data_IF_191179902574
#
_entry.id   IF_191179902574
#
_cell.length_a   1.000
_cell.length_b   1.000
_cell.length_c   1.000
_cell.angle_alpha   90.00
_cell.angle_beta   90.00
_cell.angle_gamma   90.00
#
_symmetry.space_group_name_H-M   'P 1'
#
loop_
_entity.id
_entity.type
_entity.pdbx_description
1 polymer ?
#
# COMPACT_ATOMS: atom_id res chain seq x y z
N UNK A 1 -14.95 29.26 2.44
CA UNK A 1 -14.43 28.61 1.04
C UNK A 1 -13.09 28.69 1.21
N UNK A 2 -12.20 29.47 0.76
CA UNK A 2 -10.55 29.53 0.63
C UNK A 2 -10.05 28.48 1.50
N UNK A 3 -10.48 28.38 2.81
CA UNK A 3 -9.66 27.37 4.07
C UNK A 3 -10.18 25.75 3.80
N UNK A 4 -11.38 25.74 3.23
CA UNK A 4 -11.85 24.47 2.92
C UNK A 4 -10.99 24.01 1.60
N UNK A 5 -10.97 24.57 0.91
CA UNK A 5 -10.12 24.07 -0.66
C UNK A 5 -8.28 24.48 -0.38
N UNK A 6 -7.88 24.59 1.14
CA UNK A 6 -7.04 24.59 1.59
C UNK A 6 -6.78 23.28 2.33
N UNK A 7 -7.66 22.94 3.00
CA UNK A 7 -7.70 21.79 3.74
C UNK A 7 -8.09 20.76 2.31
N UNK A 8 -9.29 20.50 1.91
CA UNK A 8 -8.38 19.53 0.77
C UNK A 8 -7.84 19.09 0.09
N UNK A 9 -6.80 20.27 -0.05
CA UNK A 9 -6.17 20.04 -1.60
C UNK A 9 -4.72 19.57 -0.47
N UNK A 10 -4.67 19.89 0.74
CA UNK A 10 -3.53 19.73 1.91
C UNK A 10 -3.65 17.93 1.85
N UNK A 11 -5.23 17.84 2.52
CA UNK A 11 -5.57 16.15 2.53
C UNK A 11 -5.20 15.32 1.19
N UNK A 12 -5.53 15.67 0.21
CA UNK A 12 -5.43 14.82 -0.75
C UNK A 12 -4.02 14.51 -0.84
N UNK A 13 -3.10 15.88 -1.32
CA UNK A 13 -1.66 16.10 -1.70
C UNK A 13 -1.18 14.49 -0.11
N UNK A 14 -1.31 14.88 1.00
CA UNK A 14 -0.53 14.31 1.92
C UNK A 14 -1.08 12.75 2.12
N UNK A 15 -2.61 12.85 1.98
CA UNK A 15 -2.92 10.98 1.80
C UNK A 15 -2.43 10.29 0.21
N UNK A 16 -2.39 10.55 -0.48
CA UNK A 16 -1.86 10.11 -2.12
C UNK A 16 -0.38 10.34 -1.67
N UNK A 17 0.54 10.90 -0.90
CA UNK A 17 2.00 10.83 -0.72
C UNK A 17 2.01 9.30 0.61
N UNK A 18 1.41 8.99 1.55
CA UNK A 18 0.62 8.45 2.18
C UNK A 18 0.57 6.92 1.66
N UNK A 19 -0.55 6.97 1.13
CA UNK A 19 -0.72 5.68 0.29
C UNK A 19 0.64 4.93 -0.79
N UNK A 20 1.39 5.82 -1.12
CA UNK A 20 2.24 5.78 -1.89
C UNK A 20 3.60 5.08 -0.83
N UNK A 21 3.99 5.84 -0.25
CA UNK A 21 5.12 5.27 0.81
C UNK A 21 4.52 3.84 1.71
N UNK A 22 3.54 3.85 2.04
CA UNK A 22 2.68 2.42 2.31
C UNK A 22 2.62 1.56 1.27
N UNK A 23 2.39 1.49 -0.02
CA UNK A 23 2.42 0.37 -1.10
C UNK A 23 3.51 0.14 -1.15
N UNK A 24 4.98 1.29 -1.03
CA UNK A 24 6.19 0.97 -0.96
C UNK A 24 6.82 0.11 0.21
N UNK A 25 6.08 0.29 1.24
CA UNK A 25 6.35 -0.59 2.43
C UNK A 25 5.90 -1.91 1.88
N UNK A 26 4.44 -1.77 1.57
CA UNK A 26 4.28 -3.65 1.60
C UNK A 26 4.54 -4.52 0.58
N UNK A 27 4.84 -3.54 -0.22
CA UNK A 27 5.53 -4.43 -1.53
C UNK A 27 6.66 -5.06 -1.13
N UNK A 28 7.76 -4.34 -0.46
CA UNK A 28 8.83 -4.77 0.29
C UNK A 28 8.37 -5.86 0.98
N UNK A 29 7.51 -5.85 1.92
CA UNK A 29 7.37 -6.70 3.44
C UNK A 29 6.00 -8.28 2.20
N UNK A 30 5.76 -8.01 1.00
CA UNK A 30 4.83 -9.08 0.37
C UNK A 30 5.99 -9.72 -0.76
N UNK A 31 7.17 -8.86 -0.72
CA UNK A 31 7.93 -9.48 -1.69
C UNK A 31 7.83 -9.49 -3.01
N UNK A 32 6.81 -8.16 -3.33
CA UNK A 32 6.11 -7.77 -4.35
C UNK A 32 7.74 -7.68 -6.06
N UNK A 33 7.72 -7.87 -7.31
CA UNK A 33 8.63 -7.75 -7.99
C UNK A 33 8.45 -6.31 -8.07
N UNK A 34 9.67 -4.99 -8.06
CA UNK A 34 9.40 -3.98 -8.38
C UNK A 34 9.92 -3.40 -10.08
N UNK A 35 10.16 -4.69 -10.78
CA UNK A 35 10.65 -4.39 -12.16
C UNK A 35 9.39 -4.07 -12.78
N UNK A 36 8.44 -3.48 -12.73
CA UNK A 36 7.35 -3.14 -13.94
C UNK A 36 6.83 -1.68 -13.62
N UNK A 37 6.22 -1.15 -14.21
CA UNK A 37 6.14 0.44 -14.43
C UNK A 37 5.30 1.16 -13.02
N UNK A 38 4.59 0.42 -12.66
CA UNK A 38 3.59 0.66 -10.75
C UNK A 38 5.42 0.57 -10.13
N UNK A 39 6.06 -0.11 -10.26
CA UNK A 39 7.19 -0.24 -8.83
C UNK A 39 7.90 1.00 -9.53
N UNK A 40 8.83 0.92 -10.21
CA UNK A 40 9.29 2.49 -10.73
C UNK A 40 8.80 3.65 -10.95
N UNK A 41 7.47 4.04 -11.02
CA UNK A 41 6.72 4.63 -10.80
C UNK A 41 6.43 5.03 -9.02
N UNK A 42 6.50 4.20 -8.52
CA UNK A 42 6.56 4.39 -6.66
C UNK A 42 7.74 4.74 -6.36
N UNK A 43 8.75 3.85 -6.78
CA UNK A 43 10.04 4.25 -6.41
C UNK A 43 10.92 6.01 -6.71
N UNK A 44 9.87 6.50 -7.73
CA UNK A 44 10.68 7.66 -8.50
C UNK A 44 9.75 8.78 -7.46
N UNK A 45 8.72 8.19 -7.03
CA UNK A 45 7.75 9.19 -6.83
C UNK A 45 7.84 8.92 -5.03
N UNK A 46 8.50 8.23 -4.37
CA UNK A 46 8.61 8.32 -2.89
C UNK A 46 10.10 8.30 -2.91
N UNK A 47 10.79 8.03 -3.70
CA UNK A 47 12.56 8.05 -3.37
C UNK A 47 13.26 9.25 -2.23
N UNK A 48 12.71 10.54 -2.40
CA UNK A 48 13.09 11.73 -1.83
C UNK A 48 12.89 11.62 -0.68
N UNK A 49 11.50 11.00 -0.32
CA UNK A 49 11.38 11.34 1.53
C UNK A 49 12.80 10.15 1.94
N UNK A 50 12.12 8.61 1.30
CA UNK A 50 12.67 7.76 1.83
C UNK A 50 14.09 7.77 1.71
N UNK A 51 14.85 8.35 0.62
CA UNK A 51 16.49 7.80 0.75
C UNK A 51 17.26 8.61 2.13
N UNK A 52 16.92 9.96 2.45
CA UNK A 52 17.50 10.56 3.92
C UNK A 52 17.22 9.49 5.23
N UNK A 53 16.14 9.30 5.20
CA UNK A 53 15.83 8.02 6.19
C UNK A 53 16.61 6.74 6.07
N UNK A 54 16.71 6.34 4.83
CA UNK A 54 17.68 5.33 4.69
C UNK A 54 19.11 5.10 5.48
N UNK A 55 19.14 6.59 5.30
CA UNK A 55 20.91 6.80 6.06
C UNK A 55 20.70 6.61 7.60
N UNK A 56 19.73 6.81 7.92
CA UNK A 56 19.50 6.65 9.70
C UNK A 56 18.84 5.67 9.82
N UNK A 57 17.91 4.89 9.30
CA UNK A 57 17.45 3.85 9.28
C UNK A 57 17.82 2.78 8.51
N UNK A 58 18.97 1.22 8.87
CA UNK A 58 19.35 0.35 8.54
C UNK A 58 18.25 -0.43 8.16
N UNK A 59 17.59 -0.84 7.35
CA UNK A 59 16.90 -2.19 6.99
C UNK A 59 17.01 -3.19 7.75
N UNK A 60 15.39 -3.70 8.23
CA UNK A 60 15.74 -4.70 9.43
C UNK A 60 14.83 -6.09 8.88
N UNK A 61 15.44 -7.00 9.06
CA UNK A 61 14.91 -8.23 8.64
C UNK A 61 14.47 -8.44 7.21
N UNK A 62 15.04 -6.89 6.03
CA UNK A 62 14.25 -7.36 4.69
C UNK A 62 13.14 -6.32 4.49
N UNK A 63 12.92 -5.46 6.06
CA UNK A 63 11.38 -4.66 6.09
C UNK A 63 12.49 -3.31 5.58
N UNK A 64 11.44 -2.50 4.71
CA UNK A 64 11.71 -0.97 4.48
C UNK A 64 11.33 -0.20 6.00
N UNK A 65 11.95 -0.16 6.85
CA UNK A 65 11.12 0.82 7.92
C UNK A 65 11.30 2.00 7.97
N UNK A 66 12.34 2.73 7.37
CA UNK A 66 11.93 4.26 6.31
C UNK A 66 11.07 4.50 5.72
N UNK A 67 11.06 3.39 4.48
CA UNK A 67 9.12 3.60 4.18
C UNK A 67 8.17 4.27 5.26
N UNK A 68 7.72 3.22 6.16
CA UNK A 68 7.18 2.90 7.07
C UNK A 68 6.80 4.11 8.12
N UNK A 69 8.11 4.25 8.51
CA UNK A 69 8.55 5.91 9.15
C UNK A 69 8.41 6.75 8.61
N UNK A 70 8.50 7.37 6.91
CA UNK A 70 8.59 8.41 6.39
C UNK A 70 7.13 8.57 5.89
N UNK A 71 5.99 7.34 5.79
CA UNK A 71 4.60 7.39 5.88
C UNK A 71 4.01 8.18 7.35
N UNK A 72 4.70 7.76 8.62
CA UNK A 72 4.24 7.54 9.49
C UNK A 72 4.24 9.85 9.97
N UNK A 73 5.66 9.99 9.64
CA UNK A 73 5.85 11.59 9.69
C UNK A 73 5.18 11.92 9.07
N UNK A 74 4.77 11.50 7.67
CA UNK A 74 4.04 12.75 6.60
C UNK A 74 2.96 12.71 7.17
N UNK A 75 1.82 11.47 8.01
CA UNK A 75 0.38 11.43 8.21
C UNK A 75 0.56 12.29 9.44
N UNK A 76 1.32 12.34 10.48
CA UNK A 76 1.60 13.09 11.20
C UNK A 76 1.58 14.92 10.81
N UNK A 77 2.54 15.10 9.80
CA UNK A 77 2.45 16.24 9.62
C UNK A 77 1.49 17.00 8.90
N UNK A 78 0.31 15.49 8.23
CA UNK A 78 -0.74 16.21 7.42
C UNK A 78 -1.67 16.60 8.61
N UNK A 79 -1.75 15.90 9.81
CA UNK A 79 -3.04 15.80 10.81
C UNK A 79 -2.42 17.40 11.25
N UNK A 80 -1.24 17.36 11.64
CA UNK A 80 -0.62 18.70 12.06
C UNK A 80 -0.82 20.07 11.03
N UNK A 81 -0.70 19.94 10.13
CA UNK A 81 -1.23 20.90 8.89
C UNK A 81 -2.60 21.25 9.13
N UNK A 82 -3.42 20.03 9.03
CA UNK A 82 -5.01 20.66 8.80
C UNK A 82 -5.31 21.01 10.32
N UNK A 83 -4.98 20.38 11.59
CA UNK A 83 -5.04 21.37 12.85
C UNK A 83 -5.07 22.53 12.73
N UNK A 84 -3.86 22.69 12.09
CA UNK A 84 -3.31 24.53 11.97
C UNK A 84 -4.01 25.12 10.94
N UNK A 85 -5.01 24.64 9.75
CA UNK A 85 -5.74 25.31 9.11
C UNK A 85 -7.21 25.29 9.92
N UNK A 86 -7.58 24.40 10.61
CA UNK A 86 -9.04 24.49 11.43
C UNK A 86 -8.56 25.06 12.89
N UNK A 87 -7.47 26.42 12.75
CA UNK A 87 -7.58 27.06 13.62
C UNK A 87 -7.27 26.32 15.39
N UNK A 88 -6.73 25.15 15.22
CA UNK A 88 -5.83 24.31 16.82
C UNK A 88 -4.95 25.21 17.12
N UNK A 89 -5.21 25.56 18.25
CA UNK A 89 -3.99 26.31 19.17
C UNK A 89 -3.16 25.01 20.14
N UNK A 90 -2.24 24.53 19.19
CA UNK A 90 -0.97 24.00 20.22
C UNK A 90 -0.62 24.64 21.41
N UNK A 91 -1.16 24.84 22.12
CA UNK A 91 -1.15 25.97 23.05
C UNK A 91 0.31 25.11 24.32
N UNK A 92 -0.06 25.34 25.57
CA UNK A 92 0.84 24.89 26.54
C UNK A 92 1.08 23.18 26.83
N UNK A 93 0.45 22.35 26.26
CA UNK A 93 0.74 21.12 26.18
C UNK A 93 0.93 20.79 24.73
N UNK A 94 1.85 21.16 24.29
CA UNK A 94 2.49 20.53 22.85
C UNK A 94 3.21 19.29 23.07
N UNK A 95 3.52 18.95 24.18
CA UNK A 95 4.10 17.28 24.24
C UNK A 95 2.71 16.26 23.81
N UNK A 96 1.68 16.46 25.01
CA UNK A 96 0.51 15.69 24.98
C UNK A 96 -0.61 15.55 23.28
N UNK A 97 -0.64 17.19 22.51
CA UNK A 97 -0.87 17.30 21.37
C UNK A 97 0.16 16.36 20.31
N UNK A 98 1.29 16.41 20.35
CA UNK A 98 2.16 15.38 19.70
C UNK A 98 2.37 14.37 19.83
N UNK A 99 2.08 13.72 20.64
CA UNK A 99 1.74 12.06 21.75
C UNK A 99 0.41 11.63 20.34
N UNK A 100 -1.19 12.57 20.96
CA UNK A 100 -2.22 12.36 20.39
C UNK A 100 -2.09 12.43 18.96
N UNK A 101 -1.36 13.24 17.91
CA UNK A 101 -1.00 12.82 16.23
C UNK A 101 -0.35 11.81 16.48
N UNK A 102 0.93 11.64 16.79
CA UNK A 102 1.54 10.26 16.76
C UNK A 102 0.70 9.02 16.73
N UNK A 103 0.31 8.53 17.83
CA UNK A 103 -0.77 7.98 18.11
C UNK A 103 -2.03 7.54 17.03
N UNK A 104 -2.79 9.07 16.34
CA UNK A 104 -3.65 8.79 15.53
C UNK A 104 -2.84 8.45 14.20
N UNK A 105 -1.90 9.22 14.20
CA UNK A 105 -0.87 8.84 12.59
C UNK A 105 -0.58 7.41 12.29
N UNK A 106 -0.25 6.64 13.78
CA UNK A 106 -0.45 5.44 13.41
C UNK A 106 -1.51 4.32 13.54
N UNK A 107 -2.40 4.58 14.21
CA UNK A 107 -3.95 3.97 13.87
C UNK A 107 -4.10 4.05 12.17
N UNK A 108 -4.02 5.67 11.44
CA UNK A 108 -4.02 5.60 10.46
C UNK A 108 -3.94 5.34 8.97
N UNK A 109 -2.53 5.16 9.58
CA UNK A 109 -1.48 4.19 8.91
C UNK A 109 -2.00 2.08 8.71
N UNK A 110 -2.12 2.19 10.06
CA UNK A 110 -3.27 0.48 9.93
C UNK A 110 -4.04 0.68 8.71
N UNK A 111 -4.85 1.86 9.32
CA UNK A 111 -6.55 1.58 8.53
C UNK A 111 -5.81 1.49 6.59
N UNK A 112 -5.41 2.31 6.31
CA UNK A 112 -4.70 3.22 5.14
C UNK A 112 -3.96 1.66 4.83
N UNK A 113 -3.32 0.70 5.19
CA UNK A 113 -2.68 -0.05 4.88
C UNK A 113 -3.41 -1.26 4.76
N UNK A 114 -4.65 -1.51 5.76
CA UNK A 114 -5.60 -2.39 4.92
C UNK A 114 -6.61 -2.13 3.29
N UNK A 115 -6.78 -0.83 3.31
CA UNK A 115 -7.34 -0.18 2.09
C UNK A 115 -6.23 -0.23 1.06
N UNK A 116 -4.86 -0.60 0.74
CA UNK A 116 -4.28 -0.80 0.14
C UNK A 116 -4.21 -2.15 -0.04
N UNK A 117 -4.56 -2.83 0.42
CA UNK A 117 -4.80 -4.52 0.67
C UNK A 117 -6.15 -4.76 0.14
N UNK A 118 -7.16 -4.10 0.32
CA UNK A 118 -8.65 -4.06 -0.16
C UNK A 118 -8.74 -3.66 -1.58
N UNK A 119 -7.80 -2.54 -2.01
CA UNK A 119 -7.55 -2.58 -3.51
C UNK A 119 -6.85 -3.35 -4.22
N UNK A 120 -5.73 -3.49 -3.44
CA UNK A 120 -5.44 -5.00 -4.36
C UNK A 120 -5.80 -6.15 -4.88
N UNK A 121 -6.94 -6.83 -3.85
CA UNK A 121 -7.59 -7.56 -4.05
C UNK A 121 -8.98 -7.30 -4.88
N UNK A 122 -9.68 -6.21 -5.13
CA UNK A 122 -10.13 -5.77 -6.08
C UNK A 122 -9.65 -5.55 -7.48
N UNK A 123 -8.51 -5.02 -7.27
CA UNK A 123 -7.69 -4.72 -9.17
C UNK A 123 -7.36 -6.40 -9.02
N UNK A 124 -6.79 -7.07 -8.09
CA UNK A 124 -6.50 -8.44 -8.53
C UNK A 124 -7.45 -9.38 -9.04
N UNK A 125 -8.84 -9.23 -8.72
CA UNK A 125 -10.66 -9.89 -8.97
C UNK A 125 -10.82 -9.32 -10.41
N UNK A 126 -10.25 -8.01 -10.75
CA UNK A 126 -10.50 -7.16 -11.85
C UNK A 126 -10.15 -7.74 -13.28
N UNK A 127 -8.67 -7.92 -12.84
CA UNK A 127 -7.43 -8.23 -14.09
C UNK A 127 -7.82 -9.63 -14.09
N UNK A 128 -8.24 -10.12 -13.43
CA UNK A 128 -8.24 -11.82 -13.53
C UNK A 128 -9.38 -11.83 -14.80
N UNK A 129 -10.03 -11.02 -14.34
CA UNK A 129 -11.67 -11.11 -15.42
C UNK A 129 -11.19 -10.66 -17.37
N UNK A 130 -10.73 -9.24 -16.71
CA UNK A 130 -10.60 -8.55 -18.21
C UNK A 130 -9.15 -8.80 -19.01
N UNK A 131 -8.11 -8.80 -17.95
CA UNK A 131 -6.90 -9.02 -18.52
C UNK A 131 -5.69 -9.94 -18.00
N UNK A 132 -6.01 -10.74 -17.82
CA UNK A 132 -4.93 -11.74 -16.73
C UNK A 132 -3.20 -12.18 -17.37
N UNK A 133 -2.70 -11.26 -18.46
CA UNK A 133 -1.87 -11.04 -18.82
C UNK A 133 -0.87 -10.26 -18.93
N UNK A 134 -1.89 -9.02 -18.35
CA UNK A 134 -1.36 -7.60 -17.91
C UNK A 134 -0.34 -7.66 -17.29
N UNK A 135 0.91 -7.20 -17.17
CA UNK A 135 2.14 -6.82 -16.58
C UNK A 135 1.77 -6.62 -15.50
N UNK A 136 0.95 -5.88 -15.05
CA UNK A 136 0.63 -5.86 -13.59
C UNK A 136 0.09 -6.57 -13.06
N UNK A 137 -0.35 -7.71 -13.54
CA UNK A 137 -0.93 -8.90 -12.85
C UNK A 137 -0.31 -9.68 -12.13
N UNK A 138 0.97 -9.66 -12.46
CA UNK A 138 1.51 -10.48 -11.52
C UNK A 138 1.71 -9.62 -10.30
N UNK A 139 1.58 -8.37 -10.10
CA UNK A 139 1.87 -7.23 -8.27
C UNK A 139 1.18 -7.59 -7.90
N UNK A 140 -0.13 -7.70 -8.53
CA UNK A 140 -1.52 -7.89 -7.56
C UNK A 140 -1.24 -8.59 -7.01
N UNK A 141 -1.66 -10.24 -7.51
CA UNK A 141 -1.25 -11.36 -7.14
C UNK A 141 -0.40 -11.70 -6.16
N UNK A 142 0.84 -11.46 -5.97
CA UNK A 142 1.78 -11.18 -5.45
C UNK A 142 1.78 -10.64 -4.09
N UNK A 143 0.78 -9.39 -4.34
CA UNK A 143 0.13 -8.63 -2.94
C UNK A 143 -1.09 -9.89 -2.62
N UNK A 144 -1.71 -10.05 -2.86
CA UNK A 144 -2.90 -10.81 -2.37
C UNK A 144 -2.85 -11.97 -1.94
N UNK A 145 -1.54 -13.15 -2.63
CA UNK A 145 -1.33 -14.24 -2.27
C UNK A 145 -0.88 -14.36 -0.90
N UNK A 146 -0.80 -14.09 -0.03
CA UNK A 146 -0.46 -14.73 1.64
C UNK A 146 -1.98 -14.86 2.45
N UNK A 147 -3.09 -14.27 1.82
CA UNK A 147 -4.26 -13.02 1.97
C UNK A 147 -5.20 -14.40 1.76
N UNK A 148 -5.01 -14.77 0.17
CA UNK A 148 -6.01 -15.72 -0.33
C UNK A 148 -5.45 -17.29 -0.01
N UNK A 149 -4.40 -17.65 -0.16
CA UNK A 149 -3.36 -19.10 0.17
C UNK A 149 -4.71 -19.57 0.65
N UNK A 150 -4.56 -19.04 2.56
CA UNK A 150 -5.74 -19.83 3.46
C UNK A 150 -7.32 -20.12 3.25
N UNK A 151 -7.69 -19.02 2.15
CA UNK A 151 -8.84 -19.58 1.51
C UNK A 151 -8.96 -20.40 0.46
N UNK A 152 -8.43 -20.35 -0.71
CA UNK A 152 -7.70 -21.46 -1.70
C UNK A 152 -7.53 -22.55 -0.74
N UNK A 153 -7.11 -22.89 0.28
CA UNK A 153 -6.94 -24.18 1.15
C UNK A 153 -8.54 -24.81 1.56
N UNK A 154 -9.19 -23.40 1.55
CA UNK A 154 -10.64 -24.22 2.51
C UNK A 154 -11.63 -23.85 1.34
N UNK A 155 -11.84 -23.32 0.08
CA UNK A 155 -13.07 -23.60 -0.71
C UNK A 155 -11.73 -24.97 -2.01
N UNK A 156 -11.73 -25.99 -2.25
CA UNK A 156 -11.28 -27.02 -3.22
C UNK A 156 -11.53 -25.79 -4.65
N UNK A 157 -10.83 -26.32 -5.28
CA UNK A 157 -11.37 -25.92 -7.06
C UNK A 157 -12.79 -26.72 -7.18
N UNK A 158 -13.89 -26.22 -7.61
CA UNK A 158 -14.97 -26.84 -7.92
C UNK A 158 -14.53 -27.35 -9.12
N UNK A 159 -13.74 -27.22 -10.29
CA UNK A 159 -13.67 -27.26 -11.82
C UNK A 159 -12.72 -28.52 -11.98
N UNK A 160 -12.95 -29.32 -11.51
CA UNK A 160 -12.12 -30.52 -12.32
C UNK A 160 -12.35 -30.58 -14.07
N UNK A 161 -11.92 -29.90 -14.80
CA UNK A 161 -12.38 -29.91 -16.05
C UNK A 161 -11.14 -30.71 -16.57
N UNK A 162 -10.93 -32.04 -16.65
CA UNK A 162 -10.25 -33.23 -16.95
C UNK A 162 -9.83 -32.80 -18.67
N UNK A 163 -9.89 -31.57 -18.82
CA UNK A 163 -9.48 -32.12 -20.65
C UNK A 163 -8.09 -32.70 -20.75
N UNK A 164 -8.43 -34.20 -20.00
CA UNK A 164 -7.50 -35.22 -20.87
C UNK A 164 -7.87 -35.42 -22.18
N UNK A 165 -7.82 -35.02 -23.05
CA UNK A 165 -7.59 -34.64 -24.74
C UNK A 165 -7.08 -36.09 -24.79
N UNK A 166 -8.30 -37.23 -24.52
CA UNK A 166 -7.66 -39.02 -25.37
C UNK A 166 -7.17 -38.95 -26.72
N UNK A 167 -5.58 -38.87 -26.71
CA UNK A 167 -5.43 -38.77 -28.05
C UNK A 167 -5.02 -40.57 -28.09
N UNK A 168 -6.03 -40.73 -28.63
CA UNK A 168 -6.32 -42.00 -29.21
C UNK A 168 -5.29 -42.47 -30.06
N UNK A 169 -4.47 -43.27 -29.52
CA UNK A 169 -3.73 -44.11 -30.31
C UNK A 169 -4.08 -45.20 -31.45
N UNK A 170 -4.73 -44.51 -32.54
CA UNK A 170 -5.23 -45.34 -33.95
C UNK A 170 -3.88 -45.83 -34.44
N UNK A 171 -3.68 -46.86 -34.14
CA UNK A 171 -2.80 -47.96 -35.15
C UNK A 171 -3.38 -48.32 -36.33
N UNK A 172 -2.48 -47.80 -37.29
CA UNK A 172 -2.43 -49.12 -38.39
C UNK A 172 -1.37 -48.64 -38.96
#
# INVERSE_FOLDING_TARGET
>A
MLAQIGQLLVDVVASFLVYLLLARFLWQWLRVPFRNPLGEFLVATTNWAVRPLRRVIAPLAGLDLASLVAAWLAQMLALWALSALRGGEFGAALGAAAAILAATAFVDLIRYSLYVLIFAVIVNVVLSWVNPYSPVAPVFDAMTRPFLRPIRRLVPPIANVDTTRDHGEGEW
#
